data_IF_703077508359
#
_entry.id   IF_703077508359
#
_cell.length_a   1.000
_cell.length_b   1.000
_cell.length_c   1.000
_cell.angle_alpha   90.00
_cell.angle_beta   90.00
_cell.angle_gamma   90.00
#
_symmetry.space_group_name_H-M   'P 1'
#
loop_
_entity.id
_entity.type
_entity.pdbx_description
1 polymer ?
#
# COMPACT_ATOMS: atom_id res chain seq x y z
N UNK A 1 -14.15 29.14 -6.01
CA UNK A 1 -14.12 28.67 -7.13
C UNK A 1 -12.70 28.47 -7.40
N UNK A 2 -12.61 27.99 -8.58
CA UNK A 2 -11.04 27.97 -8.88
C UNK A 2 -10.79 28.93 -10.56
N UNK A 3 -9.35 28.50 -11.03
CA UNK A 3 -9.20 29.29 -11.57
C UNK A 3 -9.08 28.94 -13.15
N UNK A 4 -9.53 29.58 -14.15
CA UNK A 4 -9.92 28.69 -15.57
C UNK A 4 -9.31 27.55 -16.23
N UNK A 5 -9.35 26.89 -16.48
CA UNK A 5 -8.54 25.36 -17.11
C UNK A 5 -7.83 25.59 -18.34
N UNK A 6 -8.24 26.85 -19.19
CA UNK A 6 -7.13 27.03 -20.58
C UNK A 6 -6.12 27.76 -19.56
N UNK A 7 -6.03 28.92 -18.71
CA UNK A 7 -5.08 29.86 -17.80
C UNK A 7 -4.31 28.66 -17.84
N UNK A 8 -4.22 27.65 -17.12
CA UNK A 8 -3.58 26.32 -16.11
C UNK A 8 -2.98 25.87 -17.71
N UNK A 9 -3.57 25.70 -18.57
CA UNK A 9 -3.44 24.96 -19.86
C UNK A 9 -2.08 25.74 -20.36
N UNK A 10 -2.26 27.32 -20.44
CA UNK A 10 -1.51 28.08 -20.78
C UNK A 10 0.27 27.89 -20.34
N UNK A 11 -0.19 28.40 -19.51
CA UNK A 11 0.83 28.17 -18.08
C UNK A 11 1.60 27.12 -18.24
N UNK A 12 1.14 25.53 -18.46
CA UNK A 12 2.05 24.52 -18.21
C UNK A 12 2.46 24.56 -19.34
N UNK A 13 2.19 24.81 -20.85
CA UNK A 13 2.74 24.78 -21.81
C UNK A 13 4.14 25.86 -22.03
N UNK A 14 3.91 27.32 -21.52
CA UNK A 14 5.17 28.09 -21.13
C UNK A 14 6.04 27.56 -20.20
N UNK A 15 5.50 27.28 -19.35
CA UNK A 15 6.58 26.49 -18.65
C UNK A 15 7.67 25.53 -18.92
N UNK A 16 6.76 24.48 -19.37
CA UNK A 16 7.43 23.35 -19.99
C UNK A 16 6.73 23.23 -21.49
N UNK A 17 7.54 23.71 -22.21
CA UNK A 17 7.48 24.28 -23.99
C UNK A 17 7.92 22.47 -24.55
N UNK A 18 8.34 21.83 -24.00
CA UNK A 18 9.54 20.87 -24.54
C UNK A 18 8.56 19.26 -23.73
N UNK A 19 7.69 19.71 -22.99
CA UNK A 19 7.01 18.60 -22.76
C UNK A 19 5.68 17.86 -23.49
N UNK A 20 5.95 17.18 -24.40
CA UNK A 20 4.61 17.25 -25.50
C UNK A 20 3.84 16.18 -24.66
N UNK A 21 2.84 16.54 -23.91
CA UNK A 21 2.09 16.23 -22.79
C UNK A 21 1.03 16.23 -24.21
N UNK A 22 0.03 15.04 -23.81
CA UNK A 22 -1.19 14.30 -24.44
C UNK A 22 -2.56 15.37 -24.04
N UNK A 23 -3.53 15.54 -24.87
CA UNK A 23 -4.72 16.80 -24.64
C UNK A 23 -5.33 16.01 -23.49
N UNK A 24 -5.35 14.64 -23.41
CA UNK A 24 -5.89 14.27 -22.22
C UNK A 24 -5.28 14.30 -20.94
N UNK A 25 -3.57 14.37 -20.66
CA UNK A 25 -2.49 14.83 -19.38
C UNK A 25 -3.11 15.89 -19.44
N UNK A 26 -3.15 16.95 -20.64
CA UNK A 26 -2.83 19.09 -20.01
C UNK A 26 -4.36 18.73 -19.35
N UNK A 27 -5.61 18.09 -19.73
CA UNK A 27 -7.29 18.23 -19.33
C UNK A 27 -6.66 17.95 -17.84
N UNK A 28 -6.50 16.97 -17.44
CA UNK A 28 -6.60 16.17 -16.32
C UNK A 28 -5.86 17.12 -15.28
N UNK A 29 -4.38 17.56 -15.49
CA UNK A 29 -3.08 18.20 -14.64
C UNK A 29 -4.18 20.01 -15.11
N UNK A 30 -4.60 20.31 -15.68
CA UNK A 30 -5.43 21.32 -15.33
C UNK A 30 -7.07 21.26 -14.51
N UNK A 31 -7.89 20.02 -14.24
CA UNK A 31 -8.47 19.74 -13.81
C UNK A 31 -8.21 19.94 -12.13
N UNK A 32 -6.63 19.29 -11.72
CA UNK A 32 -6.24 18.88 -10.45
C UNK A 32 -5.55 20.28 -10.09
N UNK A 33 -4.98 20.97 -11.01
CA UNK A 33 -4.11 22.14 -10.68
C UNK A 33 -4.82 23.33 -10.40
N UNK A 34 -5.98 23.66 -10.90
CA UNK A 34 -6.78 25.05 -11.07
C UNK A 34 -7.84 24.80 -9.82
N UNK A 35 -8.05 24.25 -9.05
CA UNK A 35 -8.49 23.97 -7.73
C UNK A 35 -7.56 24.16 -6.82
N UNK A 36 -6.42 24.49 -6.43
CA UNK A 36 -4.92 24.93 -5.87
C UNK A 36 -5.00 26.14 -5.62
N UNK A 37 -5.02 27.24 -6.36
CA UNK A 37 -5.04 28.51 -6.15
C UNK A 37 -6.41 28.85 -6.38
N UNK A 38 -6.30 30.35 -5.70
CA UNK A 38 -7.69 31.39 -5.34
C UNK A 38 -7.93 31.45 -6.99
N UNK A 39 -9.40 31.65 -7.11
CA UNK A 39 -9.92 31.66 -8.68
C UNK A 39 -9.62 33.40 -8.91
N UNK A 40 -9.09 34.18 -8.46
CA UNK A 40 -8.25 35.85 -9.40
C UNK A 40 -6.74 36.05 -8.48
N UNK A 41 -6.35 34.43 -8.55
CA UNK A 41 -4.62 34.20 -8.70
C UNK A 41 -3.77 34.68 -10.20
N UNK A 42 -2.72 35.01 -10.03
CA UNK A 42 -2.16 35.95 -10.91
C UNK A 42 -1.38 34.67 -11.56
N UNK A 43 -0.56 35.06 -12.94
CA UNK A 43 0.12 34.02 -13.65
C UNK A 43 1.39 33.13 -12.73
N UNK A 44 1.76 34.33 -11.79
CA UNK A 44 2.86 33.50 -11.11
C UNK A 44 2.96 32.85 -9.69
N UNK A 45 1.20 33.29 -9.07
CA UNK A 45 0.97 31.98 -8.07
C UNK A 45 0.46 30.72 -8.79
N UNK A 46 -0.21 30.90 -10.09
CA UNK A 46 -0.44 29.27 -11.13
C UNK A 46 0.67 28.56 -11.79
N UNK A 47 2.13 29.79 -11.44
CA UNK A 47 3.04 28.74 -11.97
C UNK A 47 3.61 28.18 -10.81
N UNK A 48 3.80 29.02 -9.59
CA UNK A 48 4.31 28.24 -8.46
C UNK A 48 3.49 27.00 -8.50
N UNK A 49 2.35 26.87 -8.46
CA UNK A 49 1.41 25.83 -8.42
C UNK A 49 2.11 24.61 -9.40
N UNK A 50 2.12 25.34 -10.53
CA UNK A 50 2.64 23.86 -11.79
C UNK A 50 4.13 23.62 -10.98
N UNK A 51 5.22 24.59 -11.00
CA UNK A 51 6.40 23.87 -10.18
C UNK A 51 6.45 23.31 -8.66
N UNK A 52 5.23 23.23 -8.04
CA UNK A 52 5.46 22.38 -6.59
C UNK A 52 4.64 21.12 -6.72
N UNK A 53 3.43 21.15 -8.19
CA UNK A 53 3.70 19.89 -8.69
C UNK A 53 4.40 19.42 -9.25
N UNK A 54 5.53 19.70 -10.03
CA UNK A 54 6.78 19.32 -11.13
C UNK A 54 7.49 18.92 -9.99
N UNK A 55 7.72 19.22 -8.61
CA UNK A 55 8.59 18.52 -7.85
C UNK A 55 8.16 16.98 -7.15
N UNK A 56 6.79 17.28 -7.19
CA UNK A 56 6.47 15.58 -6.91
C UNK A 56 6.22 14.86 -7.86
N UNK A 57 5.74 15.29 -9.20
CA UNK A 57 5.83 14.11 -10.26
C UNK A 57 6.10 15.38 -11.40
N UNK A 58 7.43 14.76 -11.93
CA UNK A 58 8.17 15.17 -13.44
C UNK A 58 7.42 15.23 -14.28
N UNK A 59 6.66 16.66 -15.01
CA UNK A 59 5.59 16.52 -15.87
C UNK A 59 6.83 16.32 -17.31
N UNK A 60 8.07 16.49 -17.02
CA UNK A 60 8.71 16.12 -18.58
C UNK A 60 9.43 14.30 -18.42
N UNK A 61 8.96 13.52 -17.13
CA UNK A 61 8.75 12.30 -17.27
C UNK A 61 7.34 11.66 -17.88
N UNK A 62 6.59 12.37 -16.95
CA UNK A 62 5.09 12.49 -17.83
C UNK A 62 4.85 12.32 -19.33
N UNK A 63 5.60 13.34 -19.44
CA UNK A 63 5.60 14.09 -21.25
C UNK A 63 6.17 12.57 -21.76
N UNK A 64 7.30 11.95 -21.52
CA UNK A 64 7.97 10.81 -21.97
C UNK A 64 6.82 9.83 -22.19
N UNK A 65 6.11 9.27 -20.87
CA UNK A 65 5.25 8.30 -20.94
C UNK A 65 4.72 8.62 -22.25
N UNK A 66 4.26 9.68 -22.40
CA UNK A 66 3.25 9.80 -23.57
C UNK A 66 3.33 9.83 -24.96
N UNK A 67 4.80 10.17 -25.05
CA UNK A 67 5.53 10.23 -26.19
C UNK A 67 5.94 8.19 -26.03
N UNK A 68 5.96 7.45 -25.17
CA UNK A 68 5.65 6.15 -25.68
C UNK A 68 4.85 5.33 -26.56
N UNK A 69 3.68 5.49 -25.36
CA UNK A 69 2.72 5.24 -25.44
C UNK A 69 2.31 5.62 -27.31
N UNK A 70 2.44 6.94 -28.06
CA UNK A 70 2.46 7.60 -29.37
C UNK A 70 3.23 6.76 -30.08
N UNK A 71 4.38 6.24 -29.97
CA UNK A 71 5.56 5.60 -30.52
C UNK A 71 5.27 3.94 -30.51
N UNK A 72 3.93 3.66 -29.71
CA UNK A 72 3.50 1.86 -29.44
C UNK A 72 2.37 2.30 -30.68
N UNK A 73 1.36 3.07 -30.68
CA UNK A 73 0.40 3.59 -31.40
C UNK A 73 0.66 2.99 -32.41
N UNK A 74 2.16 4.63 -33.13
CA UNK A 74 2.18 4.31 -34.41
C UNK A 74 2.99 3.38 -35.22
N UNK A 75 3.59 2.24 -34.50
CA UNK A 75 4.42 1.13 -34.17
C UNK A 75 3.33 -0.18 -35.11
N UNK A 76 1.85 0.06 -34.30
CA UNK A 76 0.87 -1.13 -34.36
C UNK A 76 -0.41 -0.98 -35.13
N UNK A 77 -0.37 0.01 -36.24
CA UNK A 77 -0.75 0.65 -36.92
C UNK A 77 0.06 -0.13 -38.19
N UNK A 78 -1.00 -1.60 -38.97
CA UNK A 78 0.03 -2.19 -39.95
C UNK A 78 -0.44 -0.88 -41.24
N UNK A 79 0.18 -0.86 -42.35
CA UNK A 79 0.21 -0.24 -43.51
C UNK A 79 -0.98 -0.65 -44.53
N UNK A 80 -1.96 -0.53 -45.19
CA UNK A 80 -2.93 -1.45 -45.41
C UNK A 80 -2.08 -2.25 -46.82
N UNK A 81 -2.48 -3.12 -46.20
CA UNK A 81 -1.76 -4.24 -47.18
C UNK A 81 -2.68 -4.34 -48.64
N UNK A 82 -1.98 -4.16 -49.90
CA UNK A 82 -3.26 -4.37 -51.12
C UNK A 82 -4.19 -5.39 -50.97
N UNK A 83 -5.68 -5.08 -51.33
CA UNK A 83 -6.64 -6.55 -51.09
C UNK A 83 -5.77 -7.86 -51.80
N UNK A 84 -5.71 -9.05 -51.02
CA UNK A 84 -5.15 -10.03 -51.55
C UNK A 84 -6.41 -10.99 -51.94
N UNK A 85 -6.74 -11.55 -53.21
CA UNK A 85 -7.66 -12.53 -54.03
C UNK A 85 -8.09 -13.23 -53.35
N UNK A 86 -9.23 -13.76 -53.15
CA UNK A 86 -9.96 -15.06 -52.22
C UNK A 86 -9.66 -16.16 -53.02
N UNK A 87 -9.09 -17.01 -52.06
CA UNK A 87 -9.28 -18.48 -51.96
C UNK A 87 -10.23 -18.99 -50.94
N UNK A 88 -11.31 -20.13 -51.52
CA UNK A 88 -12.73 -20.58 -51.11
C UNK A 88 -12.29 -21.10 -49.30
N UNK A 89 -13.50 -21.26 -48.77
CA UNK A 89 -13.53 -21.76 -47.50
C UNK A 89 -14.53 -23.05 -47.67
N UNK A 90 -14.17 -23.88 -46.77
CA UNK A 90 -13.46 -25.02 -45.51
C UNK A 90 -13.79 -25.96 -45.66
N UNK A 91 -13.05 -26.94 -45.00
CA UNK A 91 -13.80 -27.39 -43.88
C UNK A 91 -12.91 -27.62 -42.39
N UNK A 92 -13.54 -27.14 -41.75
CA UNK A 92 -13.70 -26.92 -39.66
C UNK A 92 -12.70 -28.31 -39.32
N UNK A 93 -11.38 -27.68 -38.61
CA UNK A 93 -10.67 -28.40 -37.70
C UNK A 93 -10.73 -27.22 -36.86
N UNK A 94 -10.00 -27.55 -35.51
CA UNK A 94 -10.48 -26.86 -34.23
C UNK A 94 -8.73 -25.95 -34.37
N UNK A 95 -8.78 -24.95 -33.31
CA UNK A 95 -7.82 -23.91 -33.52
C UNK A 95 -6.53 -24.94 -32.74
N UNK A 96 -5.76 -25.00 -33.60
CA UNK A 96 -4.57 -26.02 -32.90
C UNK A 96 -3.33 -24.66 -33.04
N UNK A 97 -3.08 -24.31 -31.64
CA UNK A 97 -2.27 -23.38 -31.24
C UNK A 97 -0.68 -23.87 -31.39
N UNK A 98 -0.35 -23.57 -33.21
CA UNK A 98 0.93 -23.73 -33.18
C UNK A 98 1.30 -23.56 -34.87
N UNK A 99 2.34 -22.77 -35.45
CA UNK A 99 2.11 -22.45 -36.36
C UNK A 99 1.72 -21.14 -37.17
N UNK A 100 1.64 -20.10 -36.65
CA UNK A 100 2.17 -18.29 -37.31
C UNK A 100 2.38 -17.22 -36.92
N UNK A 101 3.11 -17.36 -35.50
CA UNK A 101 3.06 -16.27 -34.62
C UNK A 101 4.58 -15.94 -34.82
N UNK A 102 4.82 -14.95 -35.65
CA UNK A 102 6.32 -14.44 -35.81
C UNK A 102 7.25 -14.47 -34.47
N UNK A 103 8.41 -14.77 -34.80
CA UNK A 103 9.78 -14.83 -33.29
C UNK A 103 9.40 -13.46 -32.38
N UNK A 104 9.17 -12.46 -32.72
CA UNK A 104 9.08 -10.86 -32.37
C UNK A 104 7.73 -11.32 -31.41
N UNK A 105 6.96 -11.76 -32.07
CA UNK A 105 5.12 -11.70 -31.37
C UNK A 105 5.48 -12.71 -30.39
N UNK A 106 5.77 -14.15 -30.40
CA UNK A 106 6.06 -14.95 -29.42
C UNK A 106 6.62 -14.29 -28.33
N UNK A 107 7.99 -13.49 -28.32
CA UNK A 107 8.49 -12.76 -27.32
C UNK A 107 7.85 -11.92 -26.66
N UNK A 108 6.96 -11.25 -27.42
CA UNK A 108 6.68 -10.07 -26.86
C UNK A 108 5.01 -10.57 -26.20
N UNK A 109 4.71 -11.58 -26.46
CA UNK A 109 3.16 -12.49 -25.54
C UNK A 109 4.35 -12.82 -24.31
N UNK A 110 5.04 -13.48 -24.10
CA UNK A 110 6.23 -13.98 -23.29
C UNK A 110 6.09 -13.07 -22.28
N UNK A 111 6.50 -11.79 -23.10
CA UNK A 111 7.32 -10.67 -22.01
C UNK A 111 5.36 -10.11 -21.28
N UNK A 112 4.59 -10.14 -22.30
CA UNK A 112 3.15 -9.28 -21.39
C UNK A 112 2.74 -10.67 -20.26
N UNK A 113 3.04 -12.03 -20.67
CA UNK A 113 2.88 -13.01 -19.76
C UNK A 113 3.79 -12.44 -18.16
N UNK A 114 4.48 -12.20 -18.72
CA UNK A 114 6.10 -12.29 -17.68
C UNK A 114 5.48 -10.86 -16.69
N UNK A 115 5.05 -9.99 -17.42
CA UNK A 115 4.36 -8.71 -16.84
C UNK A 115 3.11 -8.55 -16.13
N UNK A 116 2.25 -9.54 -16.65
CA UNK A 116 0.91 -9.65 -15.97
C UNK A 116 1.24 -10.28 -14.40
N UNK A 117 2.26 -11.25 -14.08
CA UNK A 117 2.64 -12.03 -13.67
C UNK A 117 3.40 -11.64 -12.33
N UNK A 118 4.15 -10.38 -12.79
CA UNK A 118 5.08 -9.53 -11.71
C UNK A 118 3.71 -8.61 -11.27
N UNK A 119 2.97 -7.92 -11.96
CA UNK A 119 1.87 -7.17 -12.31
C UNK A 119 0.66 -7.53 -10.53
N UNK A 120 0.63 -9.03 -11.05
CA UNK A 120 -0.41 -9.86 -9.49
C UNK A 120 0.35 -9.74 -8.68
N UNK A 121 1.76 -10.22 -8.68
CA UNK A 121 2.76 -9.99 -7.14
C UNK A 121 3.04 -9.08 -6.60
N UNK A 122 2.78 -7.81 -7.42
CA UNK A 122 2.95 -6.56 -6.81
C UNK A 122 1.75 -5.89 -6.32
N UNK A 123 0.40 -6.76 -6.79
CA UNK A 123 -0.56 -6.04 -6.36
C UNK A 123 -0.76 -6.45 -4.65
N UNK A 124 -0.65 -7.98 -4.99
CA UNK A 124 -0.72 -9.38 -3.94
C UNK A 124 -0.28 -8.91 -2.63
N UNK A 125 1.43 -8.28 -2.87
CA UNK A 125 2.70 -8.09 -2.23
C UNK A 125 1.69 -6.35 -1.56
N UNK A 126 1.30 -5.42 -2.44
CA UNK A 126 0.70 -4.37 -1.60
C UNK A 126 -0.25 -4.76 -1.06
N UNK A 127 -1.38 -5.53 -1.20
CA UNK A 127 -2.44 -6.04 -0.61
C UNK A 127 -1.99 -6.50 0.76
N UNK A 128 -0.95 -7.31 0.73
CA UNK A 128 -0.29 -7.64 2.20
C UNK A 128 0.18 -6.64 3.10
N UNK A 129 1.08 -5.74 2.55
CA UNK A 129 1.81 -4.88 3.04
C UNK A 129 0.19 -4.04 3.72
N UNK A 130 -0.64 -3.62 2.75
CA UNK A 130 -1.67 -2.86 3.52
C UNK A 130 -2.59 -3.74 4.78
N UNK A 131 -2.80 -4.87 4.71
CA UNK A 131 -3.57 -5.59 5.60
C UNK A 131 -2.13 -5.57 6.93
N UNK A 132 -1.31 -5.81 6.76
CA UNK A 132 -0.03 -5.87 8.05
C UNK A 132 0.49 -4.43 8.34
N UNK A 133 -0.08 -3.62 7.59
CA UNK A 133 0.07 -2.18 8.52
C UNK A 133 -1.67 -1.91 8.93
N UNK A 134 -2.66 -2.34 8.83
CA UNK A 134 -4.01 -2.56 9.32
C UNK A 134 -3.99 -3.16 10.88
N UNK A 135 -3.18 -4.00 10.50
CA UNK A 135 -3.02 -5.59 11.78
C UNK A 135 -1.99 -4.73 12.87
N UNK A 136 -1.22 -3.91 12.22
CA UNK A 136 -0.20 -3.22 13.43
C UNK A 136 -1.38 -2.32 13.71
N UNK A 137 -1.25 -1.26 13.31
CA UNK A 137 -3.05 -0.34 13.63
C UNK A 137 -3.82 -0.71 14.99
N UNK A 138 -4.73 -1.94 14.61
CA UNK A 138 -5.52 -2.43 15.33
C UNK A 138 -4.57 -3.19 16.65
N UNK A 139 -3.51 -4.10 16.50
CA UNK A 139 -2.86 -4.22 17.63
C UNK A 139 -2.27 -2.73 18.67
N UNK A 140 -1.73 -1.91 18.22
CA UNK A 140 -1.43 -1.04 18.74
C UNK A 140 -2.98 -0.07 19.66
N UNK A 141 -3.79 0.18 18.94
CA UNK A 141 -4.98 0.13 19.40
C UNK A 141 -5.84 -0.61 20.50
N UNK A 142 -5.23 -1.78 20.24
CA UNK A 142 -5.93 -2.33 21.80
C UNK A 142 -5.31 -2.38 23.08
N UNK A 143 -6.49 -2.21 24.23
CA UNK A 143 -6.28 -1.63 25.06
C UNK A 143 -5.72 -2.55 26.52
N UNK A 144 -5.32 -3.67 26.24
CA UNK A 144 -4.87 -4.79 26.85
C UNK A 144 -3.37 -4.88 26.05
N UNK A 145 -3.32 -4.77 24.63
CA UNK A 145 -1.84 -5.11 23.71
C UNK A 145 -1.05 -3.77 23.68
N UNK A 146 -1.40 -2.36 23.93
CA UNK A 146 -0.76 -1.51 23.82
C UNK A 146 0.12 -1.52 25.35
N UNK A 147 -0.45 -1.47 26.28
CA UNK A 147 0.19 -1.88 27.39
C UNK A 147 1.43 -2.50 27.46
N UNK A 148 1.96 -3.58 26.78
CA UNK A 148 2.48 -4.93 26.52
C UNK A 148 3.98 -3.82 26.35
N UNK A 149 5.30 -4.54 26.64
CA UNK A 149 6.47 -3.78 26.54
C UNK A 149 6.75 -4.04 24.98
N UNK A 150 7.28 -2.86 24.66
CA UNK A 150 8.40 -2.65 23.12
C UNK A 150 8.96 -3.72 22.71
N UNK A 151 9.77 -4.70 23.61
CA UNK A 151 10.50 -5.52 23.16
C UNK A 151 9.86 -7.23 22.60
N UNK A 152 8.40 -7.08 23.43
CA UNK A 152 7.31 -8.08 23.27
C UNK A 152 6.85 -7.90 21.90
N UNK A 153 6.18 -6.31 21.43
CA UNK A 153 5.07 -5.91 20.65
C UNK A 153 5.55 -6.47 19.35
N UNK A 154 7.23 -6.48 19.11
CA UNK A 154 7.59 -7.31 17.43
C UNK A 154 6.99 -8.42 17.60
N UNK A 155 7.50 -9.24 18.64
CA UNK A 155 7.49 -10.20 18.47
C UNK A 155 5.72 -11.15 18.15
N UNK A 156 5.24 -10.38 19.32
CA UNK A 156 3.39 -10.71 19.21
C UNK A 156 2.52 -9.85 17.58
N UNK A 157 3.16 -9.27 17.54
CA UNK A 157 2.49 -8.86 15.94
C UNK A 157 3.10 -9.43 14.37
N UNK A 158 4.30 -10.06 14.48
CA UNK A 158 4.40 -10.94 13.44
C UNK A 158 3.74 -12.49 13.92
N UNK A 159 3.05 -12.94 14.89
CA UNK A 159 1.80 -13.94 14.99
C UNK A 159 0.88 -13.37 14.66
N UNK A 160 0.50 -12.25 13.77
CA UNK A 160 -0.76 -11.95 13.21
C UNK A 160 -0.32 -12.34 11.38
N UNK A 161 -1.16 -13.32 10.96
CA UNK A 161 -1.30 -13.78 9.89
C UNK A 161 -2.28 -13.40 8.95
N UNK A 162 -2.02 -12.31 7.98
CA UNK A 162 -2.76 -10.99 7.14
C UNK A 162 -3.46 -12.21 6.28
N UNK A 163 -2.81 -13.26 5.87
CA UNK A 163 -3.08 -14.34 4.57
C UNK A 163 -3.81 -15.37 5.08
N UNK A 164 -4.16 -15.40 6.82
CA UNK A 164 -4.65 -17.05 7.19
C UNK A 164 -6.24 -16.34 6.47
N UNK A 165 -7.27 -17.42 6.94
CA UNK A 165 -8.60 -17.43 6.33
C UNK A 165 -9.25 -17.12 7.88
N UNK A 166 -8.54 -16.93 9.13
CA UNK A 166 -9.02 -16.21 10.37
C UNK A 166 -9.10 -14.43 9.98
N UNK A 167 -10.16 -14.02 10.18
CA UNK A 167 -10.00 -12.61 10.54
C UNK A 167 -9.13 -12.07 11.04
N UNK A 168 -8.28 -11.03 11.00
CA UNK A 168 -7.42 -10.24 11.41
C UNK A 168 -7.68 -9.70 12.68
N UNK A 169 -9.26 -9.25 13.47
CA UNK A 169 -9.87 -8.94 14.14
C UNK A 169 -10.11 -10.40 15.25
N UNK A 170 -10.41 -11.05 14.90
CA UNK A 170 -10.14 -12.02 15.42
C UNK A 170 -9.00 -12.92 16.10
N UNK A 171 -7.81 -12.73 15.37
CA UNK A 171 -6.33 -12.94 15.59
C UNK A 171 -5.81 -12.53 16.78
N UNK A 172 -6.21 -10.61 16.36
CA UNK A 172 -5.67 -9.68 17.54
C UNK A 172 -6.74 -10.02 18.92
N UNK A 173 -7.78 -10.85 18.91
CA UNK A 173 -9.27 -10.92 20.21
C UNK A 173 -8.24 -12.16 20.86
N UNK A 174 -7.90 -12.70 19.70
CA UNK A 174 -7.11 -13.90 20.82
C UNK A 174 -5.78 -13.34 21.17
N UNK A 175 -4.87 -12.87 20.58
CA UNK A 175 -3.76 -12.18 21.43
C UNK A 175 -4.52 -11.43 22.78
N UNK A 176 -5.07 -10.29 22.71
CA UNK A 176 -5.67 -10.09 23.36
C UNK A 176 -6.06 -10.85 24.81
N UNK A 177 -6.69 -11.95 24.64
CA UNK A 177 -6.98 -12.88 25.70
C UNK A 177 -6.27 -13.45 26.43
N UNK A 178 -4.89 -13.96 25.41
CA UNK A 178 -3.49 -14.57 25.75
C UNK A 178 -2.49 -13.87 26.35
N UNK A 179 -2.26 -12.40 26.05
CA UNK A 179 -2.10 -11.50 26.66
C UNK A 179 -2.52 -10.84 28.15
N UNK A 180 -3.69 -10.86 28.65
CA UNK A 180 -4.51 -10.69 29.87
C UNK A 180 -4.41 -11.76 30.73
N UNK A 181 -4.46 -12.87 30.18
CA UNK A 181 -4.36 -14.61 30.93
C UNK A 181 -2.85 -14.29 31.18
N UNK A 182 -2.00 -14.21 30.63
CA UNK A 182 -0.67 -14.01 31.00
C UNK A 182 -0.22 -12.76 32.20
N UNK A 183 -0.64 -11.71 31.71
CA UNK A 183 -1.09 -10.82 32.71
C UNK A 183 -1.36 -10.98 34.64
N UNK A 184 -2.49 -11.61 33.81
CA UNK A 184 -3.22 -12.18 35.45
C UNK A 184 -2.65 -13.20 35.91
N UNK A 185 -2.32 -14.53 35.35
CA UNK A 185 -1.23 -15.35 35.96
C UNK A 185 -0.21 -14.98 36.19
N UNK A 186 0.50 -14.11 36.01
CA UNK A 186 2.21 -13.37 36.29
C UNK A 186 1.51 -12.78 38.19
N UNK A 187 0.40 -11.84 37.71
CA UNK A 187 -0.04 -11.41 39.45
C UNK A 187 -0.27 -12.46 40.33
N UNK A 188 -0.90 -13.38 39.50
CA UNK A 188 -2.17 -14.40 40.79
C UNK A 188 -0.56 -15.50 41.31
N UNK A 189 0.17 -15.75 40.76
CA UNK A 189 1.65 -16.87 40.92
C UNK A 189 2.63 -15.55 41.47
N UNK A 190 2.54 -14.65 41.96
CA UNK A 190 3.10 -13.48 42.83
C UNK A 190 5.09 -13.82 42.45
N UNK A 191 4.80 -14.03 41.25
CA UNK A 191 6.24 -14.31 40.33
C UNK A 191 7.06 -13.12 39.58
N UNK A 192 6.60 -12.34 40.41
CA UNK A 192 7.56 -11.29 40.42
C UNK A 192 8.98 -11.48 40.47
N UNK A 193 9.65 -12.16 39.78
CA UNK A 193 11.53 -11.93 39.80
C UNK A 193 11.67 -10.94 40.28
N UNK A 194 11.99 -10.66 41.83
CA UNK A 194 12.31 -9.57 42.39
C UNK A 194 13.80 -8.98 41.93
N UNK A 195 14.15 -7.91 41.47
CA UNK A 195 15.12 -7.38 41.41
C UNK A 195 16.67 -8.17 41.80
N UNK A 196 17.09 -9.23 40.56
CA UNK A 196 18.39 -9.73 40.82
C UNK A 196 19.49 -9.07 41.64
N UNK A 197 19.39 -8.79 42.48
CA UNK A 197 20.71 -8.45 43.65
C UNK A 197 20.08 -7.05 44.36
N UNK A 198 20.28 -7.34 45.83
CA UNK A 198 20.34 -6.75 46.84
C UNK A 198 18.87 -6.40 47.76
N UNK A 199 19.07 -7.31 48.82
CA UNK A 199 18.21 -8.16 49.55
C UNK A 199 17.66 -6.38 50.24
N UNK A 200 16.29 -6.67 50.83
CA UNK A 200 15.60 -6.58 52.01
C UNK A 200 14.50 -7.57 52.54
N UNK A 201 13.72 -8.05 53.29
CA UNK A 201 12.62 -8.68 53.22
C UNK A 201 11.79 -7.72 53.77
N UNK A 202 10.58 -8.11 53.22
CA UNK A 202 9.19 -8.05 53.71
C UNK A 202 8.54 -6.91 53.74
N UNK A 203 6.98 -6.90 53.87
CA UNK A 203 6.24 -7.85 53.95
C UNK A 203 4.60 -8.43 53.56
N UNK A 204 4.83 -9.44 53.21
CA UNK A 204 3.52 -10.63 52.94
C UNK A 204 2.86 -9.99 53.87
N UNK A 205 1.29 -9.57 53.35
CA UNK A 205 -0.06 -9.45 54.04
C UNK A 205 0.12 -10.04 55.43
N UNK A 206 0.54 -9.45 56.50
CA UNK A 206 0.43 -10.70 57.60
C UNK A 206 -1.81 -11.09 57.89
N UNK A 207 -1.99 -12.04 58.04
CA UNK A 207 -2.78 -12.70 57.79
C UNK A 207 -3.19 -12.25 59.53
N UNK A 208 -4.78 -11.22 59.63
CA UNK A 208 -4.98 -10.09 60.41
C UNK A 208 -5.67 -11.88 61.72
N UNK A 209 -6.02 -12.95 61.72
CA UNK A 209 -6.33 -13.76 62.54
C UNK A 209 -5.29 -14.37 62.49
N UNK A 210 -3.63 -14.87 62.10
CA UNK A 210 -2.76 -15.21 63.15
C UNK A 210 -1.70 -14.58 64.18
N UNK A 211 -2.40 -12.98 64.20
CA UNK A 211 -2.32 -11.71 64.79
C UNK A 211 -3.30 -12.06 66.21
N UNK A 212 -4.48 -11.96 66.20
CA UNK A 212 -5.24 -12.04 66.87
C UNK A 212 -5.10 -13.28 68.23
N UNK A 213 -4.58 -14.56 67.33
CA UNK A 213 -4.42 -15.68 68.21
C UNK A 213 -3.36 -15.44 69.44
N UNK A 214 -2.34 -14.61 68.78
CA UNK A 214 -1.16 -14.98 69.97
C UNK A 214 -0.97 -13.87 70.61
N UNK A 215 -2.13 -12.12 70.28
CA UNK A 215 -2.72 -11.66 71.16
C UNK A 215 -3.19 -12.34 72.31
N UNK A 216 -4.21 -12.85 72.02
CA UNK A 216 -5.48 -13.48 73.03
C UNK A 216 -4.76 -14.89 74.21
N UNK A 217 -3.28 -14.93 73.67
CA UNK A 217 -2.40 -15.94 74.65
C UNK A 217 -1.92 -15.39 75.34
N UNK A 218 -1.37 -14.40 75.78
CA UNK A 218 -0.57 -13.71 76.96
C UNK A 218 -1.62 -13.22 77.99
#
# INVERSE_FOLDING_TARGET
MAVEKTRVIDRLKALFPKANLSQVRLDALADKLSKKPADDADDAAIDLVINDFNEIMDITDIAKGDDRIRNLEKNSNPKPTPPATPPATPPANKPDTSEDVPAWAKKMIEQNDTLKSDLEALKTGKIIDAKKATASEMFNKSEALKSMPEKAKENWKNRIDVESETPVEDQIKGLEDEYTELVQNSADQNDYAGPVGGGNPTPSKVDEDVVANVVSSI
#
